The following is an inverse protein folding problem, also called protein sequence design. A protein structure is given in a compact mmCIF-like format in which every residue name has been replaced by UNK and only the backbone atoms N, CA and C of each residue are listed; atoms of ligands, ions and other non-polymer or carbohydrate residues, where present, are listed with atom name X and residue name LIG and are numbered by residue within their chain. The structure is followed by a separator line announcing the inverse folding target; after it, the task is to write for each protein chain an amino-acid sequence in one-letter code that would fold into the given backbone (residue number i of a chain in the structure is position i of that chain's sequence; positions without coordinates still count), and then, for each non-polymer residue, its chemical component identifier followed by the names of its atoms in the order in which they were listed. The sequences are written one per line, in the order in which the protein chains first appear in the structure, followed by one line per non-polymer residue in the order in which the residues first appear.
data_IF_421640765887
#
_entry.id   IF_421640765887
#
_cell.length_a   1.000
_cell.length_b   1.000
_cell.length_c   1.000
_cell.angle_alpha   90.00
_cell.angle_beta   90.00
_cell.angle_gamma   90.00
#
_symmetry.space_group_name_H-M   'P 1'
#
loop_
_entity.id
_entity.type
_entity.pdbx_description
1 polymer ?
#
# COMPACT_ATOMS: atom_id res chain seq x y z
N UNK A 1 -66.50 41.01 -1.15
CA UNK A 1 -66.15 39.71 -1.43
C UNK A 1 -65.46 39.30 -1.44
N UNK A 2 -64.60 38.01 -0.24
CA UNK A 2 -63.62 37.98 0.46
C UNK A 2 -62.79 36.52 -0.32
N UNK A 3 -61.75 36.89 -1.40
CA UNK A 3 -61.08 35.47 -1.83
C UNK A 3 -60.01 34.99 -1.05
N UNK A 4 -60.49 33.29 -0.77
CA UNK A 4 -59.35 33.11 0.31
C UNK A 4 -58.39 31.92 -0.39
N UNK A 5 -57.08 31.99 -0.80
CA UNK A 5 -56.15 30.73 -1.23
C UNK A 5 -54.70 30.83 -0.93
N UNK A 6 -54.15 30.85 0.02
CA UNK A 6 -53.85 29.37 -0.02
C UNK A 6 -52.08 29.34 -0.48
N UNK A 7 -51.34 28.70 0.70
CA UNK A 7 -50.01 27.85 0.91
C UNK A 7 -49.11 29.15 0.10
N UNK A 8 -48.50 29.24 0.66
CA UNK A 8 -46.36 29.11 0.30
C UNK A 8 -45.69 29.15 2.02
N UNK A 9 -46.03 27.87 2.42
CA UNK A 9 -44.82 27.30 3.39
C UNK A 9 -44.07 27.57 2.57
N UNK A 10 -42.88 28.20 3.00
CA UNK A 10 -41.30 28.46 2.26
C UNK A 10 -40.39 28.18 3.64
N UNK A 11 -40.56 26.74 4.45
CA UNK A 11 -39.33 26.72 4.84
C UNK A 11 -38.62 25.79 4.23
N UNK A 12 -37.32 26.07 4.20
CA UNK A 12 -36.55 25.64 3.80
C UNK A 12 -35.20 26.47 3.48
N UNK A 13 -33.97 26.50 4.58
CA UNK A 13 -33.31 25.68 5.25
C UNK A 13 -32.42 25.56 3.77
N UNK A 14 -31.72 27.16 3.03
CA UNK A 14 -30.58 26.36 2.23
C UNK A 14 -29.47 26.82 3.82
N UNK A 15 -29.47 26.10 4.09
CA UNK A 15 -28.40 24.96 4.30
C UNK A 15 -27.23 26.01 3.62
N UNK A 16 -26.04 26.22 4.46
CA UNK A 16 -24.72 27.02 3.68
C UNK A 16 -24.33 26.50 2.92
N UNK A 17 -23.90 27.63 1.74
CA UNK A 17 -22.79 27.39 1.19
C UNK A 17 -21.70 26.87 1.58
N UNK A 18 -21.37 26.34 1.84
CA UNK A 18 -20.05 25.15 2.02
C UNK A 18 -19.64 25.44 0.51
N UNK A 19 -18.63 26.29 0.42
CA UNK A 19 -18.08 26.70 -1.03
C UNK A 19 -17.27 25.34 -1.36
N UNK A 20 -16.91 24.63 -1.70
CA UNK A 20 -16.82 23.12 -1.61
C UNK A 20 -14.97 23.31 -1.90
N UNK A 21 -14.25 23.70 -1.22
CA UNK A 21 -12.52 24.33 -1.32
C UNK A 21 -12.16 23.14 -2.42
N UNK A 22 -12.25 23.60 -4.03
CA UNK A 22 -11.83 22.31 -4.65
C UNK A 22 -10.35 22.10 -4.07
N UNK A 23 -9.86 21.11 -4.04
CA UNK A 23 -8.13 20.83 -3.52
C UNK A 23 -7.53 21.27 -4.84
N UNK A 24 -6.54 22.22 -4.42
CA UNK A 24 -5.65 23.24 -5.25
C UNK A 24 -5.08 21.76 -6.25
N UNK A 25 -4.77 20.72 -5.96
CA UNK A 25 -4.12 19.54 -6.86
C UNK A 25 -4.94 18.54 -6.86
N UNK A 26 -5.34 17.95 -7.76
CA UNK A 26 -6.22 17.02 -8.70
C UNK A 26 -4.98 15.56 -8.75
N UNK A 27 -5.85 14.27 -9.07
CA UNK A 27 -5.10 13.05 -9.03
C UNK A 27 -4.42 13.41 -10.38
N UNK A 28 -3.05 12.89 -10.51
CA UNK A 28 -2.48 12.75 -11.73
C UNK A 28 -2.77 11.99 -12.59
N UNK A 29 -2.28 11.61 -13.81
CA UNK A 29 -2.65 11.03 -14.69
C UNK A 29 -2.82 9.66 -14.42
N UNK A 30 -3.46 8.57 -15.02
CA UNK A 30 -3.49 7.22 -14.15
C UNK A 30 -2.56 6.45 -14.93
N UNK A 31 -1.16 6.33 -14.79
CA UNK A 31 -0.48 5.59 -15.08
C UNK A 31 -0.36 4.28 -14.68
N UNK A 32 0.66 3.18 -15.11
CA UNK A 32 0.10 1.83 -14.38
C UNK A 32 0.11 0.65 -14.80
N UNK A 33 0.75 1.05 -16.79
CA UNK A 33 0.46 -0.20 -17.26
C UNK A 33 1.71 -0.31 -18.04
N UNK A 34 2.97 0.27 -17.65
CA UNK A 34 4.30 -0.35 -17.82
C UNK A 34 4.51 -1.64 -16.60
N UNK A 35 4.84 -2.70 -17.45
CA UNK A 35 4.90 -4.16 -16.48
C UNK A 35 5.95 -4.56 -17.34
N UNK A 36 7.41 -4.22 -17.54
CA UNK A 36 8.23 -5.08 -18.27
C UNK A 36 8.83 -6.37 -18.28
N UNK A 37 7.95 -7.16 -17.26
CA UNK A 37 7.91 -8.42 -16.66
C UNK A 37 7.06 -8.94 -17.20
N UNK A 38 7.33 -10.06 -17.47
CA UNK A 38 6.13 -10.96 -17.70
C UNK A 38 5.96 -11.91 -16.21
N UNK A 39 5.16 -12.73 -15.76
CA UNK A 39 4.66 -13.12 -14.25
C UNK A 39 5.70 -14.05 -14.57
N UNK A 40 6.24 -15.11 -15.41
CA UNK A 40 7.58 -16.01 -15.60
C UNK A 40 8.57 -15.63 -15.23
N UNK A 41 8.82 -13.72 -15.41
CA UNK A 41 10.35 -13.62 -15.28
C UNK A 41 9.96 -13.34 -13.89
N UNK A 42 8.82 -12.89 -13.24
CA UNK A 42 8.80 -12.35 -11.65
C UNK A 42 8.96 -14.11 -11.07
N UNK A 43 8.42 -14.96 -11.37
CA UNK A 43 8.35 -16.10 -11.09
C UNK A 43 9.89 -16.08 -10.55
N UNK A 44 10.76 -16.39 -11.86
CA UNK A 44 11.86 -16.98 -11.50
C UNK A 44 12.78 -15.82 -10.55
N UNK A 45 12.35 -14.67 -10.61
CA UNK A 45 13.21 -14.10 -9.99
C UNK A 45 13.20 -14.02 -8.73
N UNK A 46 11.84 -14.52 -8.31
CA UNK A 46 11.34 -15.14 -6.76
C UNK A 46 12.60 -16.30 -6.49
N UNK A 47 12.07 -17.06 -6.75
CA UNK A 47 12.57 -18.54 -6.72
C UNK A 47 14.10 -17.99 -6.52
N UNK A 48 14.75 -17.58 -7.75
CA UNK A 48 16.16 -17.26 -7.36
C UNK A 48 16.75 -16.51 -6.46
N UNK A 49 15.29 -15.61 -5.95
CA UNK A 49 15.73 -14.42 -4.75
C UNK A 49 15.90 -15.82 -3.25
N UNK A 50 14.99 -16.53 -3.54
CA UNK A 50 14.73 -17.70 -2.18
C UNK A 50 16.26 -18.45 -2.16
N UNK A 51 16.47 -18.78 -3.35
CA UNK A 51 17.65 -20.00 -3.34
C UNK A 51 19.09 -19.36 -2.81
N UNK A 52 19.18 -18.14 -3.08
CA UNK A 52 19.96 -16.99 -2.89
C UNK A 52 20.37 -16.82 -1.24
N UNK A 53 18.91 -17.00 -0.67
CA UNK A 53 18.74 -16.49 1.12
C UNK A 53 18.69 -17.44 1.42
N UNK A 54 18.68 -19.16 1.01
CA UNK A 54 18.64 -20.21 1.55
C UNK A 54 20.32 -20.33 1.63
N UNK A 55 21.27 -20.19 0.31
CA UNK A 55 22.74 -21.34 0.08
C UNK A 55 23.51 -19.56 0.51
N UNK A 56 23.20 -18.31 0.46
CA UNK A 56 24.39 -17.41 0.75
C UNK A 56 23.93 -16.79 1.87
N UNK A 57 22.56 -16.23 2.18
CA UNK A 57 22.00 -15.62 2.93
C UNK A 57 22.91 -14.22 3.49
N UNK A 58 21.92 -13.58 4.16
CA UNK A 58 21.96 -12.12 4.33
C UNK A 58 22.91 -11.78 5.13
N UNK A 59 23.77 -10.72 4.74
CA UNK A 59 25.17 -9.91 5.88
C UNK A 59 24.13 -8.84 6.65
N UNK A 60 25.02 -8.48 7.63
CA UNK A 60 24.62 -7.65 8.86
C UNK A 60 23.21 -7.55 8.80
N UNK A 61 22.25 -8.99 9.58
CA UNK A 61 20.70 -8.79 9.86
C UNK A 61 21.14 -7.49 11.30
N UNK A 62 19.85 -6.77 11.74
CA UNK A 62 19.60 -6.44 12.90
C UNK A 62 19.53 -7.21 13.81
N UNK A 63 20.15 -7.26 15.28
CA UNK A 63 20.15 -8.06 16.31
C UNK A 63 18.76 -9.02 16.99
N UNK A 64 17.78 -7.28 16.67
CA UNK A 64 16.22 -8.26 16.92
C UNK A 64 16.09 -8.69 15.93
N UNK A 65 16.29 -9.27 14.64
CA UNK A 65 15.69 -9.79 13.43
C UNK A 65 16.17 -11.08 13.88
N UNK A 66 17.81 -11.29 13.66
CA UNK A 66 18.68 -12.05 14.02
C UNK A 66 17.79 -13.19 14.79
N UNK A 67 17.64 -12.35 16.17
CA UNK A 67 17.20 -13.16 17.56
C UNK A 67 15.65 -14.14 16.81
N UNK A 68 14.92 -13.27 16.44
CA UNK A 68 13.38 -13.65 15.50
C UNK A 68 13.40 -14.61 14.57
N UNK A 69 14.70 -14.21 13.95
CA UNK A 69 14.62 -15.12 12.92
C UNK A 69 15.46 -16.47 13.15
N UNK A 70 16.32 -16.49 14.27
CA UNK A 70 17.03 -17.89 14.07
C UNK A 70 15.91 -18.81 15.42
N UNK A 71 14.84 -17.83 16.01
CA UNK A 71 13.52 -18.87 16.71
C UNK A 71 12.48 -19.68 15.48
N UNK A 72 12.50 -19.05 14.39
CA UNK A 72 11.63 -19.69 13.42
C UNK A 72 11.97 -20.47 12.52
N UNK A 73 13.89 -20.89 12.87
CA UNK A 73 14.19 -21.70 12.40
C UNK A 73 15.16 -21.00 11.16
N UNK A 74 15.29 -19.92 10.81
CA UNK A 74 17.32 -19.59 10.39
C UNK A 74 18.03 -20.00 10.91
N UNK A 75 19.01 -20.02 9.93
CA UNK A 75 20.42 -20.28 9.95
C UNK A 75 21.38 -18.63 9.63
N UNK A 76 22.26 -18.83 10.86
CA UNK A 76 23.76 -18.18 10.75
C UNK A 76 24.93 -19.05 10.66
N UNK A 77 25.40 -18.51 9.84
CA UNK A 77 26.53 -18.88 9.40
C UNK A 77 28.05 -18.63 9.98
N UNK A 78 29.20 -19.22 9.90
CA UNK A 78 30.10 -18.38 10.75
C UNK A 78 30.71 -17.62 9.90
N UNK A 79 30.37 -17.03 8.87
CA UNK A 79 30.67 -16.08 7.44
C UNK A 79 29.97 -14.73 8.49
N UNK A 80 29.08 -14.79 9.28
CA UNK A 80 28.10 -13.49 9.81
C UNK A 80 26.92 -13.37 8.88
N UNK A 81 26.37 -14.51 8.19
CA UNK A 81 25.24 -14.50 7.23
C UNK A 81 23.79 -15.07 7.92
N UNK A 82 23.06 -14.60 7.89
CA UNK A 82 21.56 -15.34 7.95
C UNK A 82 21.02 -15.95 6.84
N UNK A 83 20.86 -17.42 6.87
CA UNK A 83 20.14 -17.77 5.74
C UNK A 83 18.70 -18.17 6.34
N UNK A 84 17.73 -18.48 5.30
CA UNK A 84 16.56 -18.39 5.05
C UNK A 84 16.29 -19.84 4.40
N UNK A 85 16.19 -20.93 5.11
CA UNK A 85 15.67 -22.23 4.46
C UNK A 85 14.30 -22.32 4.55
#
# INVERSE_FOLDING_TARGET
MARKNKRRSRRSKTSGDHDSIQPVVTKGMEGGKYQPLSDHEIEQIHQTTLDVLENIGMANPLPQLKEVALEQGCNFTDQGRLCFP
#
